data_IF_069215340988
#
_entry.id   IF_069215340988
#
_cell.length_a   1.000
_cell.length_b   1.000
_cell.length_c   1.000
_cell.angle_alpha   90.00
_cell.angle_beta   90.00
_cell.angle_gamma   90.00
#
_symmetry.space_group_name_H-M   'P 1'
#
loop_
_entity.id
_entity.type
_entity.pdbx_description
1 polymer ?
#
# COMPACT_ATOMS: atom_id res chain seq x y z
N UNK A 1 -31.04 7.12 -18.94
CA UNK A 1 -32.44 7.23 -18.72
C UNK A 1 -32.47 8.25 -19.95
N UNK A 2 -33.98 8.20 -20.41
CA UNK A 2 -34.40 8.51 -21.78
C UNK A 2 -34.50 10.01 -21.87
N UNK A 3 -34.37 10.69 -22.99
CA UNK A 3 -34.17 11.91 -23.21
C UNK A 3 -36.16 12.12 -22.80
N UNK A 4 -36.41 12.44 -22.21
CA UNK A 4 -37.87 13.20 -21.66
C UNK A 4 -37.70 14.89 -21.37
N UNK A 5 -37.79 15.79 -22.33
CA UNK A 5 -38.17 16.90 -22.57
C UNK A 5 -39.62 16.96 -21.94
N UNK A 6 -40.62 16.12 -20.81
CA UNK A 6 -41.44 16.94 -20.15
C UNK A 6 -41.10 18.65 -19.95
N UNK A 7 -41.67 19.22 -20.66
CA UNK A 7 -41.91 20.40 -20.69
C UNK A 7 -42.59 21.17 -19.39
N UNK A 8 -42.11 21.91 -18.98
CA UNK A 8 -43.10 22.47 -18.05
C UNK A 8 -43.79 22.92 -17.98
N UNK A 9 -44.49 21.99 -16.78
CA UNK A 9 -46.26 22.61 -16.64
C UNK A 9 -46.15 24.19 -15.92
N UNK A 10 -47.73 24.51 -16.68
CA UNK A 10 -48.03 25.68 -16.57
C UNK A 10 -47.76 26.41 -15.38
N UNK A 11 -48.25 25.44 -14.25
CA UNK A 11 -47.40 25.84 -12.98
C UNK A 11 -46.10 26.66 -12.48
N UNK A 12 -45.63 25.47 -13.07
CA UNK A 12 -44.26 25.80 -12.95
C UNK A 12 -43.51 27.24 -14.02
N UNK A 13 -44.14 27.58 -15.00
CA UNK A 13 -43.97 28.81 -15.56
C UNK A 13 -44.42 29.99 -14.11
N UNK A 14 -45.72 29.55 -13.95
CA UNK A 14 -46.64 30.94 -12.85
C UNK A 14 -45.64 30.71 -11.96
N UNK A 15 -44.52 29.61 -11.34
CA UNK A 15 -43.76 30.09 -10.24
C UNK A 15 -42.54 30.48 -10.50
N UNK A 16 -42.15 30.44 -11.81
CA UNK A 16 -41.03 31.06 -12.35
C UNK A 16 -41.33 32.68 -12.24
N UNK A 17 -42.48 32.83 -12.80
CA UNK A 17 -42.50 34.38 -13.16
C UNK A 17 -42.56 34.84 -11.88
N UNK A 18 -43.82 34.32 -10.87
CA UNK A 18 -43.62 34.86 -9.54
C UNK A 18 -42.43 35.27 -8.84
N UNK A 19 -41.85 34.05 -8.83
CA UNK A 19 -40.04 34.43 -8.39
C UNK A 19 -39.36 35.50 -9.02
N UNK A 20 -39.17 35.77 -10.23
CA UNK A 20 -39.00 36.60 -11.22
C UNK A 20 -39.40 37.94 -10.98
N UNK A 21 -40.68 38.35 -10.44
CA UNK A 21 -41.46 39.35 -10.36
C UNK A 21 -41.30 39.72 -8.63
N UNK A 22 -40.90 38.72 -7.92
CA UNK A 22 -40.12 39.11 -6.42
C UNK A 22 -38.86 39.46 -6.50
N UNK A 23 -37.59 39.01 -6.95
CA UNK A 23 -36.74 39.34 -7.70
C UNK A 23 -36.50 41.10 -7.91
N UNK A 24 -37.27 40.98 -8.81
CA UNK A 24 -37.20 42.63 -8.98
C UNK A 24 -37.91 43.82 -8.40
N UNK A 25 -39.00 43.04 -7.70
CA UNK A 25 -39.49 44.06 -6.57
C UNK A 25 -38.18 44.41 -5.41
N UNK A 26 -37.38 43.49 -5.22
CA UNK A 26 -36.33 43.37 -3.99
C UNK A 26 -35.43 44.07 -4.74
N UNK A 27 -35.18 44.36 -5.48
CA UNK A 27 -33.73 44.94 -6.39
C UNK A 27 -33.66 46.22 -5.71
N UNK A 28 -32.39 46.74 -4.75
CA UNK A 28 -31.06 46.07 -5.20
C UNK A 28 -30.84 44.88 -4.75
N UNK A 29 -30.97 44.52 -3.17
CA UNK A 29 -30.99 43.44 -2.11
C UNK A 29 -30.63 42.19 -3.13
N UNK A 30 -31.77 41.45 -4.01
CA UNK A 30 -31.80 40.43 -4.10
C UNK A 30 -30.56 40.19 -5.40
N UNK A 31 -29.56 40.86 -5.44
CA UNK A 31 -28.61 40.76 -6.74
C UNK A 31 -27.24 39.64 -6.18
N UNK A 32 -27.26 40.25 -4.95
CA UNK A 32 -26.25 39.95 -3.95
C UNK A 32 -26.75 38.38 -3.36
N UNK A 33 -28.11 38.00 -3.59
CA UNK A 33 -28.73 36.72 -2.87
C UNK A 33 -28.17 35.72 -3.92
N UNK A 34 -28.33 36.24 -5.28
CA UNK A 34 -28.45 35.35 -6.85
C UNK A 34 -26.94 35.23 -7.02
N UNK A 35 -26.27 36.01 -6.73
CA UNK A 35 -24.64 35.52 -7.16
C UNK A 35 -23.87 34.63 -6.34
N UNK A 36 -23.41 33.56 -6.13
CA UNK A 36 -22.47 32.92 -5.49
C UNK A 36 -21.41 32.07 -6.15
N UNK A 37 -20.36 32.62 -5.37
CA UNK A 37 -19.33 31.88 -5.74
C UNK A 37 -18.67 30.25 -5.23
N UNK A 38 -18.45 29.80 -6.06
CA UNK A 38 -17.86 28.41 -6.25
C UNK A 38 -16.28 28.18 -5.98
N UNK A 39 -15.87 27.74 -5.21
CA UNK A 39 -14.08 27.30 -4.99
C UNK A 39 -14.14 26.46 -6.00
N UNK A 40 -12.69 26.11 -6.37
CA UNK A 40 -11.66 25.88 -7.35
C UNK A 40 -12.10 24.17 -7.33
N UNK A 41 -12.11 23.83 -6.09
CA UNK A 41 -12.13 22.85 -6.00
C UNK A 41 -13.70 21.83 -5.25
N UNK A 42 -14.53 22.81 -5.12
CA UNK A 42 -15.74 22.54 -5.39
C UNK A 42 -16.37 22.53 -6.73
N UNK A 43 -17.93 22.00 -6.78
CA UNK A 43 -19.43 21.60 -7.49
C UNK A 43 -19.92 21.70 -7.10
N UNK A 44 -20.90 22.48 -7.93
CA UNK A 44 -22.48 23.12 -7.49
C UNK A 44 -23.40 22.23 -8.42
N UNK A 45 -24.10 21.27 -7.83
CA UNK A 45 -25.05 20.53 -8.28
C UNK A 45 -26.17 21.48 -7.93
N UNK A 46 -26.84 22.20 -9.20
CA UNK A 46 -28.34 22.90 -8.91
C UNK A 46 -29.17 22.06 -9.49
N UNK A 47 -30.73 22.31 -8.71
CA UNK A 47 -31.96 21.74 -8.88
C UNK A 47 -32.99 22.86 -9.34
N UNK A 48 -33.46 22.24 -10.29
CA UNK A 48 -34.62 23.66 -10.68
C UNK A 48 -35.56 22.74 -10.71
N UNK A 49 -36.85 23.16 -9.31
CA UNK A 49 -37.86 23.06 -8.90
C UNK A 49 -38.16 21.30 -8.60
N UNK A 50 -36.45 20.92 -8.03
CA UNK A 50 -35.99 19.75 -7.99
C UNK A 50 -35.83 18.54 -8.59
N UNK A 51 -35.98 19.25 -10.08
CA UNK A 51 -34.89 18.68 -11.04
C UNK A 51 -33.67 18.70 -11.20
N UNK A 52 -32.77 17.83 -11.21
CA UNK A 52 -31.50 18.14 -12.15
C UNK A 52 -31.66 18.94 -13.26
N UNK A 53 -31.05 20.20 -13.59
CA UNK A 53 -30.90 21.40 -14.23
C UNK A 53 -29.95 20.40 -15.59
N UNK A 54 -29.13 20.05 -15.08
CA UNK A 54 -27.58 19.81 -16.05
C UNK A 54 -27.40 18.53 -15.59
N UNK A 55 -27.05 17.51 -16.97
CA UNK A 55 -26.09 16.36 -16.41
C UNK A 55 -24.35 16.56 -15.86
N UNK A 56 -24.68 17.97 -16.13
CA UNK A 56 -23.13 18.47 -15.83
C UNK A 56 -23.02 19.28 -14.69
N UNK A 57 -22.37 19.45 -13.63
CA UNK A 57 -22.24 19.99 -12.42
C UNK A 57 -21.43 21.04 -12.72
N UNK A 58 -22.47 22.99 -12.14
CA UNK A 58 -21.62 23.47 -12.43
C UNK A 58 -20.05 24.08 -12.60
N UNK A 59 -19.45 24.67 -12.96
CA UNK A 59 -17.82 24.34 -12.78
C UNK A 59 -17.44 25.42 -12.15
N UNK A 60 -16.55 25.61 -11.36
CA UNK A 60 -15.79 26.72 -10.37
C UNK A 60 -16.06 28.37 -11.32
N UNK A 61 -16.31 28.93 -10.09
CA UNK A 61 -16.36 30.76 -10.44
C UNK A 61 -18.06 31.46 -9.81
N UNK A 62 -18.49 32.38 -10.89
CA UNK A 62 -19.76 32.83 -10.39
C UNK A 62 -20.95 32.12 -11.28
N UNK A 63 -21.62 31.78 -9.75
CA UNK A 63 -23.02 31.29 -10.59
C UNK A 63 -24.22 32.22 -10.08
N UNK A 64 -24.98 32.05 -11.03
CA UNK A 64 -26.34 32.79 -10.87
C UNK A 64 -27.32 31.57 -10.55
N UNK A 65 -28.32 31.71 -9.72
CA UNK A 65 -29.02 30.89 -8.87
C UNK A 65 -30.57 31.59 -8.38
N UNK A 66 -31.42 31.31 -8.52
CA UNK A 66 -32.12 31.71 -8.30
C UNK A 66 -32.74 31.47 -6.80
N UNK A 67 -32.56 32.17 -5.59
CA UNK A 67 -33.35 31.97 -4.11
C UNK A 67 -34.14 31.04 -3.78
N UNK A 68 -35.09 31.42 -4.98
CA UNK A 68 -36.86 30.48 -4.70
C UNK A 68 -36.49 29.41 -5.56
N UNK A 69 -36.32 29.16 -6.28
CA UNK A 69 -36.87 28.54 -7.32
C UNK A 69 -36.12 27.46 -7.46
N UNK A 70 -34.47 27.76 -7.17
CA UNK A 70 -33.09 26.69 -7.63
C UNK A 70 -32.63 26.95 -5.80
N UNK A 71 -32.67 25.21 -5.94
CA UNK A 71 -31.68 24.81 -4.42
C UNK A 71 -30.31 24.29 -5.22
N UNK A 72 -29.16 24.44 -4.54
CA UNK A 72 -27.82 23.89 -4.43
C UNK A 72 -26.93 22.99 -3.68
N UNK A 73 -26.36 22.22 -4.21
CA UNK A 73 -26.04 21.59 -2.93
C UNK A 73 -24.01 21.30 -3.46
N UNK A 74 -23.52 22.02 -2.32
CA UNK A 74 -21.65 22.21 -3.16
C UNK A 74 -21.13 20.48 -2.85
N UNK A 75 -20.47 20.83 -3.52
CA UNK A 75 -19.63 18.95 -3.69
C UNK A 75 -18.08 18.85 -3.70
N UNK A 76 -17.09 18.79 -2.81
CA UNK A 76 -15.94 18.79 -2.67
C UNK A 76 -15.32 17.60 -3.24
N UNK A 77 -14.36 17.99 -4.30
CA UNK A 77 -13.54 17.40 -5.20
C UNK A 77 -12.41 16.56 -4.40
N UNK A 78 -11.98 16.77 -3.71
CA UNK A 78 -10.91 17.14 -2.80
C UNK A 78 -10.79 15.38 -2.07
N UNK A 79 -9.43 15.06 -2.02
CA UNK A 79 -9.01 13.56 -1.89
C UNK A 79 -9.70 13.24 -0.64
N UNK A 80 -10.58 12.88 0.29
CA UNK A 80 -10.93 12.23 1.50
C UNK A 80 -11.13 10.97 1.90
N UNK A 81 -10.24 11.15 2.92
CA UNK A 81 -9.74 9.73 4.09
C UNK A 81 -11.37 9.49 4.79
N UNK A 82 -10.91 8.02 4.68
CA UNK A 82 -12.25 7.17 5.25
C UNK A 82 -11.42 6.20 6.20
N UNK A 83 -11.16 6.69 7.58
CA UNK A 83 -10.71 5.58 8.33
C UNK A 83 -11.77 4.85 9.04
N UNK A 84 -11.22 3.15 8.83
CA UNK A 84 -12.24 2.33 9.30
C UNK A 84 -11.38 2.02 10.50
N UNK A 85 -12.77 1.72 11.41
CA UNK A 85 -11.82 1.20 13.10
C UNK A 85 -11.71 -0.10 12.86
N UNK A 86 -10.72 -0.77 14.05
CA UNK A 86 -10.06 -2.05 14.13
C UNK A 86 -11.64 -3.13 14.28
N UNK A 87 -11.36 -3.88 13.07
CA UNK A 87 -12.37 -5.03 13.02
C UNK A 87 -11.79 -6.53 13.44
N UNK A 88 -12.48 -7.13 14.35
CA UNK A 88 -12.09 -8.16 15.18
C UNK A 88 -12.34 -9.18 13.78
N UNK A 89 -11.58 -9.99 13.27
CA UNK A 89 -11.67 -11.09 11.95
C UNK A 89 -10.97 -12.27 12.08
N UNK A 90 -11.57 -13.37 11.47
CA UNK A 90 -11.42 -14.77 11.85
C UNK A 90 -10.57 -14.95 10.37
N UNK A 91 -9.69 -15.21 9.77
CA UNK A 91 -8.44 -15.21 9.21
C UNK A 91 -8.96 -16.78 8.66
N UNK A 92 -8.44 -17.14 6.95
CA UNK A 92 -8.80 -18.50 6.50
C UNK A 92 -8.16 -20.16 7.58
N UNK A 93 -7.13 -19.40 8.45
CA UNK A 93 -6.60 -20.09 9.02
C UNK A 93 -6.81 -20.22 10.73
N UNK A 94 -8.01 -19.96 10.85
CA UNK A 94 -9.03 -19.87 12.06
C UNK A 94 -8.32 -19.18 12.96
N UNK A 95 -7.67 -17.82 12.76
CA UNK A 95 -6.89 -16.84 13.09
C UNK A 95 -7.89 -15.63 14.00
N UNK A 96 -7.85 -15.37 14.83
CA UNK A 96 -8.23 -14.38 15.69
C UNK A 96 -7.67 -12.95 15.23
N UNK A 97 -7.69 -11.79 14.48
CA UNK A 97 -7.09 -10.70 14.18
C UNK A 97 -7.66 -9.18 14.38
N UNK A 98 -7.02 -8.58 14.86
CA UNK A 98 -7.47 -7.30 14.37
C UNK A 98 -6.63 -6.20 13.75
N UNK A 99 -7.80 -5.56 12.43
CA UNK A 99 -7.53 -4.70 11.25
C UNK A 99 -7.94 -4.10 11.88
N UNK A 100 -7.05 -3.02 10.99
CA UNK A 100 -7.79 -1.42 10.68
C UNK A 100 -6.98 -0.22 9.41
N UNK A 101 -7.81 -0.05 8.88
CA UNK A 101 -7.21 0.48 7.22
C UNK A 101 -7.69 2.03 7.28
N UNK A 102 -7.71 2.60 6.23
CA UNK A 102 -7.98 3.79 5.46
C UNK A 102 -8.32 3.82 4.00
N UNK A 103 -9.05 4.22 3.54
CA UNK A 103 -9.57 4.37 1.88
C UNK A 103 -9.23 5.78 1.70
N UNK A 104 -8.31 6.26 0.63
CA UNK A 104 -8.37 7.37 0.25
C UNK A 104 -9.43 7.34 -0.86
N UNK A 105 -10.39 8.55 -1.10
CA UNK A 105 -11.13 8.42 -2.51
C UNK A 105 -11.25 9.68 -2.65
N UNK A 106 -11.93 10.52 -3.86
CA UNK A 106 -12.24 11.68 -4.23
C UNK A 106 -13.61 11.33 -5.48
N UNK A 107 -14.72 12.49 -4.68
CA UNK A 107 -15.64 12.50 -5.26
C UNK A 107 -15.25 12.79 -7.33
N UNK A 108 -15.59 11.94 -8.27
CA UNK A 108 -15.12 12.72 -10.05
C UNK A 108 -16.77 13.25 -10.10
N UNK A 109 -17.37 12.33 -9.73
CA UNK A 109 -19.04 13.41 -10.50
C UNK A 109 -20.22 13.57 -9.19
N UNK A 110 -20.05 14.97 -8.98
CA UNK A 110 -20.63 15.40 -7.88
C UNK A 110 -22.23 14.95 -8.15
N UNK A 111 -22.78 15.46 -9.73
CA UNK A 111 -24.20 14.45 -9.48
C UNK A 111 -24.40 13.30 -9.49
N UNK A 112 -23.31 12.19 -9.82
CA UNK A 112 -23.74 11.00 -9.13
C UNK A 112 -23.92 10.89 -8.15
N UNK A 113 -22.55 11.44 -7.27
CA UNK A 113 -22.67 11.59 -6.03
C UNK A 113 -23.79 12.27 -4.51
N UNK A 114 -24.46 13.11 -5.75
CA UNK A 114 -26.03 13.30 -4.85
C UNK A 114 -26.92 12.99 -5.04
N UNK A 115 -27.21 12.54 -6.61
CA UNK A 115 -28.64 12.01 -6.71
C UNK A 115 -28.72 10.22 -6.63
N UNK A 116 -27.36 9.22 -6.25
CA UNK A 116 -27.80 8.40 -6.70
C UNK A 116 -27.54 7.70 -4.90
N UNK A 117 -26.72 8.53 -4.05
CA UNK A 117 -27.17 8.36 -2.52
C UNK A 117 -26.90 9.46 -1.89
N UNK A 118 -27.72 9.06 -0.63
CA UNK A 118 -27.99 10.09 0.41
C UNK A 118 -26.80 10.52 1.17
N UNK A 119 -26.28 9.75 1.43
CA UNK A 119 -24.73 9.81 2.33
C UNK A 119 -23.72 9.11 1.61
N UNK A 120 -23.10 9.70 0.80
CA UNK A 120 -21.69 8.84 0.08
C UNK A 120 -20.71 8.58 1.23
N UNK A 121 -20.17 9.64 2.11
CA UNK A 121 -19.45 9.58 3.36
C UNK A 121 -19.77 8.15 3.95
N UNK A 122 -21.02 7.87 4.59
CA UNK A 122 -21.40 6.86 5.40
C UNK A 122 -21.75 5.24 4.56
N UNK A 123 -21.93 5.33 3.16
CA UNK A 123 -22.08 4.32 2.54
C UNK A 123 -20.84 3.98 2.16
N UNK A 124 -20.24 4.72 1.75
CA UNK A 124 -18.86 4.12 1.74
C UNK A 124 -17.54 3.58 2.72
N UNK A 125 -18.09 4.22 3.88
CA UNK A 125 -17.60 3.80 5.00
C UNK A 125 -18.19 1.97 5.23
N UNK A 126 -19.20 2.01 5.04
CA UNK A 126 -19.83 0.80 5.69
C UNK A 126 -19.54 -0.20 4.71
N UNK A 127 -19.54 0.13 3.10
CA UNK A 127 -19.18 -0.64 2.12
C UNK A 127 -17.62 -1.32 2.44
N UNK A 128 -16.33 -0.04 2.41
CA UNK A 128 -15.59 -0.59 2.77
C UNK A 128 -14.78 -1.73 3.86
N UNK A 129 -15.84 -1.21 5.42
CA UNK A 129 -15.45 -1.89 6.36
C UNK A 129 -16.23 -3.48 5.77
N UNK A 130 -17.43 -3.67 4.89
CA UNK A 130 -17.69 -5.04 4.78
C UNK A 130 -16.54 -5.62 3.75
N UNK A 131 -16.20 -4.98 2.68
CA UNK A 131 -15.37 -5.63 1.77
C UNK A 131 -13.98 -6.03 2.45
N UNK A 132 -13.62 -5.12 3.39
CA UNK A 132 -12.45 -5.39 4.16
C UNK A 132 -12.57 -6.60 5.26
N UNK A 133 -13.59 -7.12 5.49
CA UNK A 133 -14.03 -8.01 6.40
C UNK A 133 -14.03 -9.56 5.64
N UNK A 134 -14.64 -9.08 4.27
CA UNK A 134 -15.04 -10.10 3.73
C UNK A 134 -13.74 -10.28 2.62
N UNK A 135 -12.52 -9.72 2.36
CA UNK A 135 -11.29 -10.02 1.61
C UNK A 135 -10.78 -10.95 2.94
N UNK A 136 -10.13 -10.00 4.01
CA UNK A 136 -9.25 -10.91 4.67
C UNK A 136 -10.06 -11.81 5.58
N UNK A 137 -11.00 -12.01 5.46
CA UNK A 137 -11.33 -13.39 6.20
C UNK A 137 -11.28 -14.46 4.98
N UNK A 138 -11.16 -14.29 3.90
CA UNK A 138 -10.54 -15.55 3.21
C UNK A 138 -8.97 -15.28 2.46
N UNK A 139 -8.45 -14.82 3.22
CA UNK A 139 -6.47 -14.46 3.26
C UNK A 139 -6.02 -15.23 4.70
N UNK A 140 -4.73 -15.82 4.94
CA UNK A 140 -4.07 -16.05 5.68
C UNK A 140 -3.32 -15.57 6.28
N UNK A 141 -2.91 -16.10 7.71
CA UNK A 141 -2.06 -14.93 8.20
C UNK A 141 -1.32 -13.92 7.72
N UNK A 142 -0.28 -15.57 7.03
CA UNK A 142 0.95 -15.12 6.90
C UNK A 142 0.92 -14.24 5.16
N UNK A 143 -0.37 -14.32 5.04
CA UNK A 143 -0.14 -13.25 3.43
C UNK A 143 -0.87 -11.99 4.07
N UNK A 144 -1.58 -11.90 5.11
CA UNK A 144 -2.06 -10.52 5.83
C UNK A 144 -0.33 -9.79 5.81
N UNK A 145 0.46 -10.30 6.51
CA UNK A 145 1.65 -9.88 6.81
C UNK A 145 2.85 -9.72 5.92
N UNK A 146 2.63 -10.37 5.26
CA UNK A 146 3.48 -10.03 4.00
C UNK A 146 2.91 -9.40 2.48
N UNK A 147 1.90 -9.92 2.24
CA UNK A 147 1.32 -9.54 0.90
C UNK A 147 0.23 -8.57 1.26
N UNK A 148 0.25 -7.76 1.96
CA UNK A 148 -0.13 -6.60 2.32
C UNK A 148 -0.70 -5.77 0.77
N UNK A 149 0.22 -5.03 0.44
CA UNK A 149 0.16 -4.73 -1.01
C UNK A 149 -0.72 -4.98 -1.69
N UNK A 150 -0.58 -6.31 -1.93
CA UNK A 150 -1.64 -7.25 -3.11
C UNK A 150 -2.81 -7.21 -2.24
N UNK A 151 -3.26 -7.60 -1.29
CA UNK A 151 -4.32 -7.80 -0.59
C UNK A 151 -5.44 -6.26 -0.90
N UNK A 152 -4.37 -4.72 -0.35
CA UNK A 152 -4.55 -3.21 -0.48
C UNK A 152 -5.23 -3.16 -1.84
N UNK A 153 -4.51 -3.45 -2.84
CA UNK A 153 -4.94 -3.81 -4.56
C UNK A 153 -6.10 -4.26 -4.67
N UNK A 154 -6.43 -5.55 -4.45
CA UNK A 154 -7.71 -6.19 -4.29
C UNK A 154 -8.89 -5.57 -3.67
N UNK A 155 -8.68 -5.06 -2.54
CA UNK A 155 -9.70 -4.56 -1.95
C UNK A 155 -10.09 -3.06 -2.90
N UNK A 156 -9.27 -1.96 -2.88
CA UNK A 156 -9.17 -1.24 -4.00
C UNK A 156 -10.29 -1.71 -5.14
N UNK A 157 -9.71 -2.22 -5.79
CA UNK A 157 -10.89 -2.93 -7.37
C UNK A 157 -11.61 -3.20 -6.87
N UNK A 158 -12.20 -3.88 -5.99
CA UNK A 158 -13.47 -4.22 -5.70
C UNK A 158 -14.64 -2.68 -5.17
N UNK A 159 -13.69 -1.92 -4.07
CA UNK A 159 -14.28 -0.68 -3.96
C UNK A 159 -14.66 0.38 -4.90
N UNK A 160 -13.76 -0.05 -5.82
CA UNK A 160 -13.87 1.21 -7.32
C UNK A 160 -14.73 1.00 -7.90
N UNK A 161 -15.06 -0.58 -8.76
CA UNK A 161 -16.02 -1.35 -9.14
C UNK A 161 -17.05 -0.91 -8.13
N UNK A 162 -17.36 -0.79 -7.47
CA UNK A 162 -18.94 -1.05 -6.76
C UNK A 162 -19.09 0.59 -6.22
N UNK A 163 -18.43 1.58 -5.81
CA UNK A 163 -18.27 2.82 -5.65
C UNK A 163 -18.69 3.59 -7.29
N UNK A 164 -18.12 3.73 -8.31
CA UNK A 164 -18.30 4.23 -9.30
C UNK A 164 -19.78 4.35 -9.67
N UNK A 165 -20.77 4.02 -9.21
CA UNK A 165 -22.49 4.11 -9.13
C UNK A 165 -22.66 5.39 -8.88
N UNK A 166 -21.74 5.67 -7.83
CA UNK A 166 -21.90 6.78 -6.68
C UNK A 166 -21.21 7.99 -7.20
N UNK A 167 -20.38 7.72 -8.30
CA UNK A 167 -19.44 9.18 -9.14
C UNK A 167 -18.05 9.01 -7.80
N UNK A 168 -17.84 8.27 -7.44
CA UNK A 168 -16.45 7.85 -6.70
C UNK A 168 -15.38 7.66 -7.39
N UNK A 169 -14.36 7.66 -7.33
CA UNK A 169 -13.28 7.16 -7.31
C UNK A 169 -11.92 6.72 -6.16
N UNK A 170 -11.67 5.22 -6.08
CA UNK A 170 -10.78 5.12 -4.97
C UNK A 170 -9.47 5.01 -5.83
N UNK A 171 -8.84 6.19 -4.67
CA UNK A 171 -7.24 6.55 -5.09
C UNK A 171 -6.68 5.59 -4.68
N UNK A 172 -6.63 4.81 -3.21
CA UNK A 172 -5.81 3.68 -2.69
C UNK A 172 -6.46 3.60 -1.58
N UNK A 173 -6.14 2.03 -1.30
CA UNK A 173 -6.52 1.49 0.46
C UNK A 173 -5.12 1.41 0.87
N UNK A 174 -5.09 1.31 1.81
CA UNK A 174 -3.99 1.11 3.05
C UNK A 174 -4.43 -0.21 4.00
N UNK A 175 -3.86 -0.90 4.51
CA UNK A 175 -3.83 -1.37 5.80
C UNK A 175 -2.71 -1.07 6.66
N UNK A 176 -3.75 -0.21 7.66
CA UNK A 176 -2.73 0.38 8.55
C UNK A 176 -2.08 -0.73 10.26
N UNK A 177 -2.67 -1.00 10.64
CA UNK A 177 -2.51 -2.29 11.81
C UNK A 177 -2.86 -3.97 11.67
N UNK A 178 -2.20 -4.87 12.21
CA UNK A 178 -2.71 -6.02 12.14
C UNK A 178 -2.22 -6.62 13.19
N UNK A 179 -3.47 -6.42 14.52
CA UNK A 179 -2.47 -7.07 15.84
C UNK A 179 -3.60 -8.76 15.91
N UNK A 180 -2.23 -9.27 16.53
CA UNK A 180 -2.52 -10.75 16.59
C UNK A 180 -2.69 -11.24 18.05
N UNK A 181 -3.53 -11.76 18.74
CA UNK A 181 -3.42 -12.00 19.85
C UNK A 181 -2.05 -12.37 20.35
N UNK A 182 -1.78 -11.89 22.12
CA UNK A 182 -0.33 -11.83 22.74
C UNK A 182 -0.05 -13.35 22.85
N UNK A 183 -0.60 -14.49 23.03
CA UNK A 183 -0.34 -15.73 23.14
C UNK A 183 -0.18 -16.31 21.93
N UNK A 184 -0.38 -16.28 20.40
CA UNK A 184 -0.22 -16.18 19.42
C UNK A 184 1.38 -16.01 18.85
N UNK A 185 1.06 -14.26 18.98
CA UNK A 185 2.17 -13.30 18.82
C UNK A 185 3.77 -13.85 19.20
N UNK A 186 3.58 -15.00 20.64
CA UNK A 186 4.72 -15.45 21.36
C UNK A 186 5.29 -16.84 20.52
N UNK A 187 4.22 -17.56 20.50
CA UNK A 187 4.11 -18.56 19.87
C UNK A 187 5.20 -18.77 17.97
N UNK A 188 4.49 -18.07 17.56
CA UNK A 188 4.94 -17.20 16.29
C UNK A 188 6.52 -17.14 16.33
N UNK A 189 6.66 -16.38 17.18
CA UNK A 189 7.95 -15.38 17.34
C UNK A 189 8.70 -16.80 17.53
N UNK A 190 8.67 -17.65 18.88
CA UNK A 190 9.47 -18.90 19.35
C UNK A 190 9.53 -19.99 17.71
N UNK A 191 8.97 -20.25 17.35
CA UNK A 191 8.92 -21.15 15.93
C UNK A 191 9.56 -20.38 14.94
N UNK A 192 9.14 -19.01 14.49
CA UNK A 192 10.29 -18.23 13.91
C UNK A 192 11.31 -18.36 14.21
N UNK A 193 12.02 -17.89 15.35
CA UNK A 193 13.69 -18.11 15.56
C UNK A 193 13.75 -19.72 15.89
N UNK A 194 13.58 -20.53 15.78
CA UNK A 194 13.84 -21.85 15.71
C UNK A 194 14.00 -22.27 14.32
N UNK A 195 13.01 -21.99 13.43
CA UNK A 195 13.19 -22.17 12.36
C UNK A 195 14.15 -21.07 11.51
N UNK A 196 14.64 -20.32 12.16
CA UNK A 196 15.61 -19.13 11.78
C UNK A 196 17.23 -19.57 12.09
N UNK A 197 16.96 -20.31 13.53
CA UNK A 197 18.56 -21.19 13.70
C UNK A 197 18.92 -22.38 12.98
N UNK A 198 17.47 -23.22 12.64
CA UNK A 198 17.97 -24.48 12.05
C UNK A 198 17.92 -24.39 10.23
N UNK A 199 17.72 -23.17 9.69
CA UNK A 199 17.97 -22.33 8.79
C UNK A 199 19.38 -21.93 8.26
N UNK A 200 19.75 -21.18 9.42
CA UNK A 200 21.10 -21.10 9.81
C UNK A 200 22.02 -21.85 9.57
N UNK A 201 22.19 -22.74 10.62
CA UNK A 201 23.09 -24.14 10.65
C UNK A 201 22.97 -25.07 9.53
N UNK A 202 22.09 -24.95 8.64
CA UNK A 202 22.21 -25.92 7.26
C UNK A 202 22.78 -25.14 6.00
N UNK A 203 22.62 -23.57 6.26
CA UNK A 203 23.04 -22.69 5.60
C UNK A 203 24.64 -22.72 5.55
N UNK A 204 25.16 -22.58 7.02
CA UNK A 204 26.57 -22.82 7.31
C UNK A 204 27.17 -24.36 7.45
N UNK A 205 26.49 -25.35 7.06
CA UNK A 205 27.25 -26.78 6.62
C UNK A 205 27.21 -26.67 5.52
N UNK A 206 26.15 -26.18 4.89
CA UNK A 206 26.22 -26.20 3.10
C UNK A 206 27.83 -25.31 2.58
N UNK A 207 27.98 -24.45 3.33
CA UNK A 207 28.90 -22.78 3.39
C UNK A 207 30.26 -23.41 3.29
N UNK A 208 30.39 -24.86 4.35
CA UNK A 208 31.38 -25.14 4.99
C UNK A 208 31.56 -26.60 3.81
N UNK A 209 30.58 -26.70 3.38
CA UNK A 209 30.84 -28.28 2.39
C UNK A 209 31.10 -27.91 1.28
N UNK A 210 31.04 -26.61 0.62
CA UNK A 210 31.67 -25.80 -0.76
C UNK A 210 32.50 -25.25 -0.67
N UNK A 211 32.93 -24.67 0.49
CA UNK A 211 33.91 -23.71 0.63
C UNK A 211 35.33 -25.07 1.03
N UNK A 212 35.40 -26.72 1.11
CA UNK A 212 35.62 -27.86 1.48
C UNK A 212 36.01 -28.59 -0.28
N UNK A 213 35.06 -28.26 -0.72
CA UNK A 213 35.41 -28.72 -2.50
C UNK A 213 36.04 -27.82 -2.91
N UNK A 214 35.80 -26.39 -2.58
CA UNK A 214 36.75 -25.78 -3.49
C UNK A 214 38.25 -25.50 -3.46
N UNK A 215 38.01 -25.77 -1.78
CA UNK A 215 39.54 -26.15 -1.14
C UNK A 215 40.20 -27.09 -2.22
N UNK A 216 39.46 -28.67 -1.87
CA UNK A 216 39.89 -29.96 -2.35
C UNK A 216 40.61 -29.50 -3.81
N UNK A 217 39.59 -28.70 -4.76
CA UNK A 217 39.97 -28.36 -5.96
C UNK A 217 41.40 -27.46 -6.48
N UNK A 218 41.15 -26.58 -5.33
CA UNK A 218 42.32 -25.92 -5.18
C UNK A 218 43.98 -26.85 -4.94
N UNK A 219 43.87 -28.15 -3.74
CA UNK A 219 44.78 -28.66 -3.58
C UNK A 219 45.23 -29.51 -4.63
N UNK A 220 44.39 -29.91 -5.29
CA UNK A 220 44.65 -30.88 -6.52
C UNK A 220 45.54 -30.00 -7.63
N UNK A 221 44.86 -28.77 -8.00
CA UNK A 221 46.02 -27.98 -8.89
C UNK A 221 47.42 -27.44 -8.41
N UNK A 222 47.28 -27.34 -6.58
CA UNK A 222 48.74 -27.05 -6.19
C UNK A 222 49.29 -27.92 -6.28
N UNK A 223 48.80 -29.08 -6.22
CA UNK A 223 49.90 -30.80 -6.54
C UNK A 223 49.97 -30.70 -7.44
N UNK A 224 49.28 -30.42 -8.56
CA UNK A 224 50.17 -30.23 -9.73
C UNK A 224 51.27 -29.77 -10.25
N UNK A 225 51.13 -28.16 -9.55
CA UNK A 225 51.93 -27.59 -9.78
C UNK A 225 52.90 -26.75 -8.49
N UNK A 226 54.00 -27.42 -8.27
CA UNK A 226 54.92 -27.08 -6.78
C UNK A 226 54.92 -25.89 -6.78
N UNK A 227 55.19 -24.80 -8.03
CA UNK A 227 55.54 -23.44 -7.06
C UNK A 227 54.34 -22.96 -7.19
N UNK A 228 52.92 -23.17 -6.69
CA UNK A 228 52.05 -22.58 -6.91
C UNK A 228 52.14 -22.51 -5.38
N UNK A 229 52.72 -23.55 -4.83
CA UNK A 229 52.42 -23.98 -3.01
C UNK A 229 53.99 -22.88 -2.41
N UNK A 230 54.78 -22.62 -2.97
CA UNK A 230 55.79 -21.77 -2.85
C UNK A 230 55.27 -20.19 -3.05
N UNK A 231 54.18 -19.94 -4.07
CA UNK A 231 53.94 -18.37 -3.89
C UNK A 231 52.69 -18.44 -2.83
N UNK A 232 51.70 -19.23 -2.77
CA UNK A 232 51.02 -19.01 -1.76
C UNK A 232 51.73 -19.42 -0.62
N UNK A 233 52.56 -19.98 -0.41
CA UNK A 233 53.38 -19.49 0.95
C UNK A 233 54.58 -18.56 1.57
N UNK A 234 54.59 -17.55 0.02
CA UNK A 234 55.01 -16.12 0.48
C UNK A 234 53.93 -15.54 0.11
N UNK A 235 52.23 -15.36 0.04
CA UNK A 235 51.25 -15.08 0.24
C UNK A 235 51.03 -14.74 1.48
N UNK A 236 50.65 -15.85 2.43
CA UNK A 236 50.91 -16.67 3.58
C UNK A 236 51.52 -15.85 4.63
N UNK A 237 53.21 -15.90 4.17
CA UNK A 237 54.03 -14.91 5.21
C UNK A 237 53.51 -13.32 5.20
N UNK A 238 53.17 -12.88 3.56
CA UNK A 238 52.71 -11.45 3.89
C UNK A 238 51.88 -10.76 4.41
N UNK A 239 50.43 -11.80 4.33
CA UNK A 239 49.24 -11.75 5.49
C UNK A 239 49.77 -11.61 6.85
N UNK A 240 50.92 -12.94 7.15
CA UNK A 240 50.53 -12.73 8.29
C UNK A 240 52.02 -11.43 8.98
N UNK A 241 52.33 -11.30 8.05
CA UNK A 241 53.58 -10.12 8.43
C UNK A 241 52.83 -8.51 8.52
N UNK A 242 51.22 -8.38 7.86
CA UNK A 242 50.21 -7.29 8.23
C UNK A 242 50.14 -7.52 9.59
N UNK A 243 49.29 -8.64 10.16
CA UNK A 243 48.62 -9.00 10.93
C UNK A 243 50.03 -8.99 12.32
N UNK A 244 50.08 -7.87 12.40
CA UNK A 244 51.21 -7.49 14.05
C UNK A 244 51.64 -8.34 14.86
N UNK A 245 51.89 -9.94 14.42
CA UNK A 245 52.54 -10.60 15.38
C UNK A 245 53.96 -11.23 15.29
N UNK A 246 54.22 -10.98 16.47
CA UNK A 246 55.98 -11.15 16.98
C UNK A 246 56.67 -12.01 16.65
N UNK A 247 55.69 -13.67 16.54
CA UNK A 247 56.29 -14.85 16.60
C UNK A 247 56.05 -15.39 15.50
N UNK A 248 56.86 -15.65 14.77
CA UNK A 248 56.66 -16.42 13.68
C UNK A 248 57.18 -18.03 13.93
N UNK A 249 56.30 -18.91 13.75
CA UNK A 249 56.65 -20.64 13.60
C UNK A 249 56.77 -20.53 12.35
N UNK A 250 57.82 -21.33 11.39
CA UNK A 250 58.52 -21.85 10.39
C UNK A 250 58.15 -23.47 10.60
N UNK A 251 56.72 -23.92 9.52
CA UNK A 251 56.49 -25.69 9.66
C UNK A 251 57.62 -25.91 8.57
N UNK A 252 58.66 -26.51 9.10
CA UNK A 252 59.74 -27.03 8.04
C UNK A 252 58.90 -28.29 7.38
N UNK A 253 58.87 -28.65 5.87
CA UNK A 253 58.60 -30.04 6.01
C UNK A 253 59.63 -31.00 6.11
N UNK A 254 58.77 -32.29 6.62
CA UNK A 254 59.54 -33.42 6.98
C UNK A 254 60.97 -33.96 5.79
N UNK A 255 60.56 -33.59 4.84
CA UNK A 255 61.80 -33.43 3.64
C UNK A 255 62.64 -32.63 3.20
N UNK A 256 62.74 -31.68 4.48
CA UNK A 256 63.87 -30.74 4.06
C UNK A 256 65.07 -30.97 5.56
N UNK A 257 64.29 -32.05 6.58
CA UNK A 257 64.90 -32.40 7.77
C UNK A 257 65.53 -33.82 7.35
N UNK A 258 65.02 -34.52 6.50
CA UNK A 258 65.49 -36.07 6.60
C UNK A 258 67.03 -35.31 5.42
N UNK A 259 66.77 -34.89 4.40
CA UNK A 259 68.01 -34.65 3.49
C UNK A 259 69.54 -33.66 4.66
N UNK A 260 68.97 -32.79 5.95
CA UNK A 260 69.77 -32.56 6.79
C UNK A 260 70.38 -33.70 7.72
N UNK A 261 69.49 -34.81 7.89
CA UNK A 261 70.23 -35.80 8.67
C UNK A 261 70.57 -36.81 8.23
N UNK A 262 70.45 -37.04 6.80
CA UNK A 262 71.34 -38.11 5.72
C UNK A 262 72.90 -37.76 5.92
N UNK A 263 73.00 -36.42 5.71
CA UNK A 263 74.69 -35.79 5.85
C UNK A 263 75.23 -36.26 6.88
N UNK A 264 74.59 -37.07 8.46
CA UNK A 264 75.52 -37.08 9.41
C UNK A 264 75.86 -38.39 9.33
N UNK A 265 76.01 -39.51 7.89
CA UNK A 265 76.16 -40.78 8.34
C UNK A 265 77.20 -41.34 7.34
N UNK A 266 77.70 -40.32 6.92
CA UNK A 266 79.12 -40.73 6.02
C UNK A 266 80.32 -39.90 6.06
N UNK A 267 80.96 -40.76 6.86
CA UNK A 267 82.17 -39.92 7.40
C UNK A 267 83.29 -40.58 8.97
#
# INVERSE_FOLDING_TARGET
IADRQEGIGVCGWILVSLSFLLVLITFPISIWACIKVIREYERAVVFWLGRILSKKAKGPGLILILPYTDTFIKVDLRTVTCNIPPQEILTKDAVTTQVDGVVYYTIHSAVSAVANITDVHSATFLLAQTTLRNILGTQSLAQLLAGREEIAHSIQAILDSATEQWGIKVARVEIKDVRIPVAMQRAMADEAEAAREARAKVVAAEGEMNASKALQQVSMVLAESPAGLQLRYLQTLTTLAAENNSTIVFPFSINMLESLGQKNRGG
#
